data_IF_467793330971
#
_entry.id   IF_467793330971
#
_cell.length_a   1.000
_cell.length_b   1.000
_cell.length_c   1.000
_cell.angle_alpha   90.00
_cell.angle_beta   90.00
_cell.angle_gamma   90.00
#
_symmetry.space_group_name_H-M   'P 1'
#
loop_
_entity.id
_entity.type
_entity.pdbx_description
1 polymer ?
#
# COMPACT_ATOMS: atom_id res chain seq x y z
N UNK A 1 54.60 51.90 23.29
CA UNK A 1 53.82 51.21 22.14
C UNK A 1 53.81 49.93 22.22
N UNK A 2 54.59 48.73 23.01
CA UNK A 2 54.30 47.55 23.15
C UNK A 2 52.95 46.55 23.64
N UNK A 3 53.03 47.47 25.67
CA UNK A 3 52.27 47.44 26.64
C UNK A 3 50.34 47.63 25.59
N UNK A 4 50.40 48.78 24.86
CA UNK A 4 48.99 48.92 24.37
C UNK A 4 48.70 47.82 23.14
N UNK A 5 49.60 47.40 22.26
CA UNK A 5 49.23 46.50 21.37
C UNK A 5 49.00 45.40 22.00
N UNK A 6 49.81 44.50 23.71
CA UNK A 6 49.41 43.72 24.12
C UNK A 6 48.16 43.59 24.96
N UNK A 7 47.54 44.91 25.30
CA UNK A 7 46.54 44.94 25.82
C UNK A 7 45.37 44.87 24.63
N UNK A 8 45.67 45.39 23.67
CA UNK A 8 44.71 45.35 22.50
C UNK A 8 44.17 43.93 21.66
N UNK A 9 45.66 43.25 21.66
CA UNK A 9 45.47 41.67 21.81
C UNK A 9 44.62 40.68 23.01
N UNK A 10 44.59 41.06 23.80
CA UNK A 10 44.20 40.42 25.07
C UNK A 10 42.78 40.55 25.15
N UNK A 11 42.27 42.13 24.76
CA UNK A 11 40.71 42.23 24.87
C UNK A 11 40.46 41.13 23.35
N UNK A 12 40.76 41.22 22.29
CA UNK A 12 40.38 40.62 21.18
C UNK A 12 40.49 38.99 21.49
N UNK A 13 41.42 38.68 22.00
CA UNK A 13 41.40 37.11 22.52
C UNK A 13 39.98 36.91 23.51
N UNK A 14 39.86 37.68 24.07
CA UNK A 14 38.51 38.07 25.22
C UNK A 14 37.16 37.81 24.38
N UNK A 15 37.19 38.69 23.73
CA UNK A 15 35.98 38.92 22.75
C UNK A 15 35.97 37.16 21.73
N UNK A 16 36.80 37.14 20.85
CA UNK A 16 36.86 35.93 20.44
C UNK A 16 36.53 34.75 21.11
N UNK A 17 37.08 34.56 22.46
CA UNK A 17 36.45 33.06 23.45
C UNK A 17 34.99 33.62 23.34
N UNK A 18 34.45 34.82 24.08
CA UNK A 18 33.23 34.85 24.24
C UNK A 18 32.34 34.53 22.86
N UNK A 19 32.74 35.05 21.65
CA UNK A 19 31.97 34.63 20.70
C UNK A 19 31.68 33.15 20.22
N UNK A 20 33.30 32.56 20.41
CA UNK A 20 32.99 31.31 20.15
C UNK A 20 32.18 30.53 20.91
N UNK A 21 32.24 30.38 21.75
CA UNK A 21 30.75 30.08 23.34
C UNK A 21 29.63 30.68 22.90
N UNK A 22 29.41 31.52 22.11
CA UNK A 22 27.83 31.91 21.45
C UNK A 22 27.22 31.22 20.49
N UNK A 23 28.73 31.22 19.08
CA UNK A 23 28.45 30.45 18.40
C UNK A 23 28.32 28.85 18.40
N UNK A 24 28.85 28.41 19.32
CA UNK A 24 28.92 26.88 19.96
C UNK A 24 27.45 26.63 20.05
N UNK A 25 26.80 27.62 21.64
CA UNK A 25 25.73 27.52 22.11
C UNK A 25 24.06 27.63 20.87
N UNK A 26 24.37 28.53 19.74
CA UNK A 26 23.69 28.59 18.92
C UNK A 26 23.61 27.29 17.88
N UNK A 27 24.90 26.61 17.75
CA UNK A 27 25.00 25.53 16.55
C UNK A 27 24.32 24.42 17.18
N UNK A 28 24.34 24.42 18.43
CA UNK A 28 23.45 23.54 19.65
C UNK A 28 22.10 23.48 19.49
N UNK A 29 22.00 24.47 19.77
CA UNK A 29 20.29 24.92 19.59
C UNK A 29 19.50 24.90 18.27
N UNK A 30 20.48 25.25 17.33
CA UNK A 30 19.91 24.84 15.61
C UNK A 30 19.83 23.52 15.68
N UNK A 31 20.82 22.37 16.19
CA UNK A 31 20.91 21.35 15.89
C UNK A 31 20.04 20.65 16.56
N UNK A 32 19.68 20.80 17.38
CA UNK A 32 18.28 20.52 18.40
C UNK A 32 16.62 20.76 17.98
N UNK A 33 16.77 22.26 17.01
CA UNK A 33 15.64 22.52 16.70
C UNK A 33 15.50 21.24 15.27
N UNK A 34 16.70 21.40 14.72
CA UNK A 34 16.39 20.59 13.22
C UNK A 34 16.49 19.51 13.38
N UNK A 35 17.01 18.66 14.58
CA UNK A 35 16.40 17.13 14.80
C UNK A 35 15.20 16.67 15.03
N UNK A 36 14.44 17.85 15.93
CA UNK A 36 13.28 17.47 16.51
C UNK A 36 12.21 17.52 15.06
N UNK A 37 12.67 18.54 13.84
CA UNK A 37 11.62 19.01 13.09
C UNK A 37 12.06 17.71 12.06
N UNK A 38 13.29 17.25 12.07
CA UNK A 38 13.47 16.08 11.29
C UNK A 38 12.72 14.86 11.66
N UNK A 39 12.72 14.49 12.60
CA UNK A 39 11.93 13.07 13.60
C UNK A 39 10.53 12.93 13.04
N UNK A 40 9.79 14.61 13.33
CA UNK A 40 8.44 15.04 12.62
C UNK A 40 8.07 15.00 11.11
N UNK A 41 9.47 15.00 10.30
CA UNK A 41 8.68 14.65 8.61
C UNK A 41 9.42 13.45 8.49
N UNK A 42 9.98 12.70 9.10
CA UNK A 42 10.33 11.14 9.00
C UNK A 42 9.43 10.18 9.68
N UNK A 43 8.45 10.65 10.67
CA UNK A 43 7.04 10.24 11.03
C UNK A 43 6.00 10.33 10.55
N UNK A 44 5.80 11.29 9.54
CA UNK A 44 4.78 11.66 8.69
C UNK A 44 5.29 11.41 7.82
N UNK A 45 6.19 10.85 6.63
CA UNK A 45 6.50 10.40 5.64
C UNK A 45 6.37 8.88 5.80
N UNK A 46 6.91 7.90 7.15
CA UNK A 46 6.47 6.90 7.26
C UNK A 46 4.93 6.61 7.26
N UNK A 47 4.08 7.25 8.06
CA UNK A 47 2.37 7.03 7.84
C UNK A 47 1.94 7.16 6.81
N UNK A 48 2.09 7.79 6.27
CA UNK A 48 1.86 8.33 4.54
C UNK A 48 1.98 7.74 3.89
N UNK A 49 3.52 6.91 3.73
CA UNK A 49 3.76 5.84 3.15
C UNK A 49 3.06 4.41 3.69
N UNK A 50 2.69 4.38 4.67
CA UNK A 50 2.08 3.11 5.04
C UNK A 50 -0.16 3.25 4.81
N UNK A 51 -0.40 4.27 4.77
CA UNK A 51 -1.47 5.02 4.19
C UNK A 51 -1.75 4.44 2.82
N UNK A 52 -0.63 4.99 2.48
CA UNK A 52 -0.64 4.83 0.58
C UNK A 52 -0.52 3.57 0.28
N UNK A 53 0.28 2.68 0.84
CA UNK A 53 0.38 0.88 0.63
C UNK A 53 -1.11 0.11 1.15
N UNK A 54 -1.83 0.99 2.02
CA UNK A 54 -3.42 0.40 2.08
C UNK A 54 -4.67 0.39 1.56
N UNK A 55 -3.91 2.01 0.64
CA UNK A 55 -5.40 2.15 -0.67
C UNK A 55 -4.46 1.89 -1.89
N UNK A 56 -3.45 1.64 -2.47
CA UNK A 56 -2.47 1.18 -3.46
C UNK A 56 -1.97 0.32 -3.61
N UNK A 57 -2.16 -0.92 -4.18
CA UNK A 57 -0.39 -1.40 -4.55
C UNK A 57 0.43 -0.88 -4.75
N UNK A 58 1.65 -1.50 -4.24
CA UNK A 58 2.70 -0.98 -3.94
C UNK A 58 3.36 -0.30 -5.33
N UNK A 59 3.56 -1.10 -6.48
CA UNK A 59 4.01 -0.83 -7.55
C UNK A 59 3.46 0.64 -7.96
N UNK A 60 1.94 0.81 -7.63
CA UNK A 60 1.10 1.99 -8.00
C UNK A 60 1.54 3.17 -7.09
N UNK A 61 1.95 2.98 -5.54
CA UNK A 61 2.18 3.97 -4.85
C UNK A 61 3.64 4.68 -5.11
N UNK A 62 4.50 4.15 -5.85
CA UNK A 62 5.94 4.54 -6.09
C UNK A 62 5.70 5.60 -7.32
N UNK A 63 4.77 5.02 -8.36
CA UNK A 63 4.31 5.95 -9.15
C UNK A 63 3.60 7.57 -9.16
N UNK A 64 2.70 7.26 -7.65
CA UNK A 64 2.35 8.59 -7.56
C UNK A 64 2.94 9.34 -6.57
N UNK A 65 4.36 8.82 -5.39
CA UNK A 65 5.47 9.82 -5.02
C UNK A 65 6.12 10.34 -6.15
N UNK A 66 6.61 9.67 -7.19
CA UNK A 66 7.52 10.18 -8.05
C UNK A 66 7.12 11.27 -8.69
N UNK A 67 6.02 11.21 -9.24
CA UNK A 67 4.72 12.72 -9.77
C UNK A 67 4.40 13.72 -8.98
N UNK A 68 4.85 14.45 -9.25
CA UNK A 68 4.35 15.73 -8.25
C UNK A 68 2.65 15.93 -9.04
N UNK A 69 1.95 15.82 -7.50
CA UNK A 69 0.44 15.66 -7.65
C UNK A 69 -0.61 16.58 -8.05
N UNK A 70 0.30 17.27 -9.20
CA UNK A 70 -0.21 18.21 -10.28
C UNK A 70 -0.86 17.66 -11.18
N UNK A 71 -1.24 16.50 -11.25
CA UNK A 71 -1.89 16.02 -12.81
C UNK A 71 -3.27 14.99 -11.68
N UNK A 72 -4.61 15.90 -11.83
CA UNK A 72 -5.82 15.10 -11.91
C UNK A 72 -5.80 13.82 -13.02
N UNK A 73 -5.12 13.58 -13.40
CA UNK A 73 -5.25 12.43 -14.56
C UNK A 73 -4.83 10.90 -13.91
N UNK A 74 -5.97 9.77 -14.65
CA UNK A 74 -6.34 8.48 -14.42
C UNK A 74 -5.15 7.73 -14.63
N UNK A 75 -4.51 7.34 -13.62
CA UNK A 75 -3.54 5.59 -13.82
C UNK A 75 -4.04 4.80 -14.48
N UNK A 76 -3.27 4.23 -15.67
CA UNK A 76 -3.75 3.21 -16.04
C UNK A 76 -2.54 2.50 -16.26
N UNK A 77 -2.54 1.40 -17.03
CA UNK A 77 -1.51 0.75 -17.29
C UNK A 77 -2.10 -0.81 -18.37
N UNK A 78 -1.61 -1.01 -19.32
CA UNK A 78 -1.74 -2.51 -19.85
C UNK A 78 -1.02 -3.77 -19.48
N UNK A 79 -1.65 -4.79 -19.11
CA UNK A 79 -1.09 -6.40 -18.72
C UNK A 79 -1.24 -7.29 -20.40
N UNK A 80 -0.33 -7.79 -20.47
CA UNK A 80 -0.42 -9.09 -21.30
C UNK A 80 -1.05 -9.84 -20.99
N UNK A 81 -0.90 -10.46 -19.54
CA UNK A 81 -1.18 -11.91 -18.96
C UNK A 81 -1.39 -11.76 -17.60
N UNK A 82 -3.08 -11.79 -17.42
CA UNK A 82 -3.34 -11.43 -15.74
C UNK A 82 -4.42 -12.88 -15.38
N UNK A 83 -4.22 -12.99 -14.16
CA UNK A 83 -4.95 -14.35 -13.62
C UNK A 83 -5.93 -13.57 -12.77
N UNK A 84 -7.14 -13.67 -12.72
CA UNK A 84 -8.16 -12.54 -11.85
C UNK A 84 -9.12 -13.66 -11.22
N UNK A 85 -9.16 -14.08 -9.75
CA UNK A 85 -10.05 -14.97 -8.82
C UNK A 85 -11.34 -14.11 -8.38
N UNK A 86 -12.48 -14.59 -8.42
CA UNK A 86 -13.65 -14.52 -7.53
C UNK A 86 -14.11 -15.54 -6.62
N UNK A 87 -14.13 -15.43 -5.34
CA UNK A 87 -14.55 -16.06 -4.39
C UNK A 87 -15.40 -15.82 -3.61
N UNK A 88 -16.66 -16.51 -3.70
CA UNK A 88 -18.34 -15.63 -3.38
C UNK A 88 -18.88 -16.83 -2.13
N UNK A 89 -19.33 -16.68 -1.10
CA UNK A 89 -19.94 -17.13 0.14
C UNK A 89 -21.21 -17.19 -0.92
N UNK A 90 -21.58 -18.32 -1.23
CA UNK A 90 -23.39 -18.57 -1.34
C UNK A 90 -24.28 -18.20 -0.49
N UNK A 91 -25.60 -17.44 -0.79
CA UNK A 91 -26.50 -17.53 0.09
C UNK A 91 -26.13 -16.84 1.17
N UNK A 92 -24.87 -16.16 1.33
CA UNK A 92 -24.81 -14.78 2.56
C UNK A 92 -25.93 -14.11 2.99
N UNK A 93 -26.84 -13.44 1.79
CA UNK A 93 -27.57 -12.72 2.05
C UNK A 93 -28.60 -12.88 2.20
N UNK A 94 -28.92 -14.20 1.98
CA UNK A 94 -30.23 -15.35 2.79
C UNK A 94 -30.27 -15.36 4.20
N UNK A 95 -28.98 -15.63 4.43
CA UNK A 95 -28.30 -15.59 5.89
C UNK A 95 -28.21 -15.28 6.72
N UNK A 96 -28.10 -14.23 6.38
CA UNK A 96 -28.01 -12.27 7.07
C UNK A 96 -29.30 -11.65 7.07
N UNK A 97 -29.53 -12.15 8.79
CA UNK A 97 -31.63 -11.52 9.04
C UNK A 97 -30.81 -10.62 10.05
N UNK A 98 -31.29 -9.41 10.17
CA UNK A 98 -30.94 -8.21 11.18
C UNK A 98 -32.06 -8.31 11.62
N UNK A 99 -32.31 -9.11 12.92
CA UNK A 99 -33.23 -8.97 13.65
C UNK A 99 -32.73 -9.11 15.14
N UNK A 100 -33.43 -8.45 16.04
CA UNK A 100 -32.90 -8.16 17.68
C UNK A 100 -32.34 -9.27 18.42
N UNK A 101 -33.15 -10.55 17.98
CA UNK A 101 -32.99 -12.60 18.25
C UNK A 101 -31.46 -12.37 17.75
N UNK A 102 -31.12 -11.81 16.18
CA UNK A 102 -29.58 -12.75 16.18
C UNK A 102 -28.89 -11.47 16.00
N UNK A 103 -29.06 -10.61 16.95
CA UNK A 103 -28.23 -9.61 17.41
C UNK A 103 -27.47 -8.48 16.13
N UNK A 104 -28.83 -8.27 15.55
CA UNK A 104 -28.90 -7.33 14.43
C UNK A 104 -27.65 -8.27 13.34
N UNK A 105 -27.81 -9.52 13.58
CA UNK A 105 -26.98 -9.70 12.02
C UNK A 105 -25.35 -10.00 12.36
N UNK A 106 -25.13 -9.21 13.72
CA UNK A 106 -23.55 -9.04 13.64
C UNK A 106 -22.31 -10.42 13.81
N UNK A 107 -23.17 -11.55 14.01
CA UNK A 107 -22.39 -12.67 14.34
C UNK A 107 -21.77 -12.83 12.78
N UNK A 108 -22.95 -12.54 11.81
CA UNK A 108 -22.50 -13.30 10.59
C UNK A 108 -21.28 -12.45 9.73
N UNK A 109 -21.56 -10.98 9.90
CA UNK A 109 -20.54 -10.02 9.74
C UNK A 109 -19.08 -10.73 10.37
N UNK A 110 -18.94 -10.95 11.68
CA UNK A 110 -17.95 -11.34 12.11
C UNK A 110 -17.36 -12.34 11.68
N UNK A 111 -17.98 -13.21 11.13
CA UNK A 111 -17.74 -14.60 10.80
C UNK A 111 -17.58 -13.79 9.51
N UNK A 112 -17.86 -13.71 8.45
CA UNK A 112 -16.93 -12.99 7.21
C UNK A 112 -15.88 -12.30 7.13
N UNK A 113 -15.58 -11.92 8.59
CA UNK A 113 -14.38 -10.85 8.47
C UNK A 113 -13.36 -12.06 8.97
N UNK A 114 -14.00 -12.79 9.47
CA UNK A 114 -12.89 -14.03 10.24
C UNK A 114 -12.74 -14.76 8.67
N UNK A 115 -13.18 -15.03 7.65
CA UNK A 115 -12.98 -15.91 6.30
C UNK A 115 -11.98 -14.77 5.95
N UNK A 116 -12.42 -13.54 5.86
CA UNK A 116 -11.35 -12.52 4.66
C UNK A 116 -10.14 -12.28 5.58
N UNK A 117 -10.25 -11.94 6.80
CA UNK A 117 -9.29 -12.16 7.96
C UNK A 117 -7.86 -13.16 7.31
N UNK A 118 -8.22 -14.24 7.52
CA UNK A 118 -7.75 -15.81 7.02
C UNK A 118 -7.22 -15.65 5.40
N UNK A 119 -8.16 -15.08 4.52
CA UNK A 119 -8.07 -14.97 2.93
C UNK A 119 -6.59 -14.05 3.04
N UNK A 120 -6.62 -12.69 3.79
CA UNK A 120 -5.53 -11.76 3.87
C UNK A 120 -4.23 -12.06 4.56
N UNK A 121 -4.19 -13.11 6.08
CA UNK A 121 -3.08 -13.97 6.18
C UNK A 121 -2.36 -14.87 5.59
N UNK A 122 -3.44 -15.12 4.11
CA UNK A 122 -2.79 -16.31 3.28
C UNK A 122 -2.03 -15.65 2.34
N UNK A 123 -2.36 -14.54 2.06
CA UNK A 123 -1.34 -13.64 1.38
C UNK A 123 -0.36 -12.68 1.81
N UNK A 124 -0.41 -12.89 3.27
CA UNK A 124 0.71 -12.47 3.65
C UNK A 124 1.81 -13.03 3.44
N UNK A 125 1.95 -14.66 3.40
CA UNK A 125 2.58 -15.73 3.27
C UNK A 125 3.67 -15.78 1.78
N UNK A 126 5.40 -15.84 2.16
CA UNK A 126 6.16 -15.42 0.55
C UNK A 126 5.57 -16.07 -0.54
N UNK A 127 4.94 -17.72 -0.56
CA UNK A 127 4.38 -17.93 -1.19
C UNK A 127 3.32 -17.51 -2.33
N UNK A 128 2.69 -16.40 -1.83
CA UNK A 128 1.69 -16.11 -2.08
C UNK A 128 1.77 -14.45 -2.30
N UNK A 129 3.00 -14.04 -2.56
CA UNK A 129 3.41 -12.63 -2.66
C UNK A 129 3.10 -11.86 -4.33
N UNK A 130 3.16 -12.84 -5.11
CA UNK A 130 2.32 -12.35 -6.53
C UNK A 130 1.39 -12.32 -6.48
N UNK A 131 0.50 -13.09 -5.47
CA UNK A 131 -1.33 -12.28 -5.59
C UNK A 131 -1.60 -11.07 -5.02
N UNK A 132 -2.03 -9.99 -5.43
CA UNK A 132 -2.62 -9.13 -5.02
C UNK A 132 -4.11 -9.26 -4.68
N UNK A 133 -4.66 -9.12 -3.94
CA UNK A 133 -6.09 -8.65 -3.57
C UNK A 133 -6.68 -7.35 -4.02
N UNK A 134 -7.44 -7.44 -4.69
CA UNK A 134 -8.07 -5.99 -5.16
C UNK A 134 -9.17 -5.57 -4.17
N UNK A 135 -10.04 -6.65 -4.15
CA UNK A 135 -11.11 -5.25 -3.13
C UNK A 135 -11.90 -7.07 -2.64
N UNK A 136 -12.93 -6.28 -1.66
CA UNK A 136 -14.00 -7.22 -1.53
C UNK A 136 -15.07 -7.06 -1.75
N UNK A 137 -16.22 -7.31 -2.25
CA UNK A 137 -17.92 -6.68 -2.39
C UNK A 137 -18.92 -7.43 -2.11
N UNK A 138 -19.53 -7.22 -0.31
CA UNK A 138 -20.42 -8.00 0.06
C UNK A 138 -19.50 -9.35 0.52
N UNK A 139 -20.47 -10.59 0.48
CA UNK A 139 -19.58 -11.94 0.72
C UNK A 139 -18.43 -12.12 -0.54
N UNK A 140 -18.12 -11.32 -1.49
CA UNK A 140 -17.40 -12.25 -2.52
C UNK A 140 -15.86 -11.10 -2.60
N UNK A 141 -14.65 -12.19 -2.47
CA UNK A 141 -13.19 -11.48 -2.33
C UNK A 141 -12.86 -11.64 -3.68
N UNK A 142 -11.83 -10.71 -4.30
CA UNK A 142 -11.51 -10.55 -5.47
C UNK A 142 -10.11 -10.19 -5.74
N UNK A 143 -9.29 -11.41 -6.32
CA UNK A 143 -8.02 -11.25 -6.21
C UNK A 143 -7.49 -11.60 -7.25
N UNK A 144 -6.10 -11.09 -8.01
CA UNK A 144 -5.56 -11.29 -9.08
C UNK A 144 -4.07 -11.05 -9.07
N UNK A 145 -3.11 -11.96 -10.02
CA UNK A 145 -1.68 -12.29 -10.07
C UNK A 145 -1.38 -11.58 -11.41
N UNK A 146 -0.21 -11.50 -11.79
CA UNK A 146 0.41 -10.70 -13.08
C UNK A 146 0.57 -9.33 -13.13
N UNK A 147 0.41 -8.41 -12.01
CA UNK A 147 0.00 -6.83 -11.93
C UNK A 147 1.22 -6.61 -11.93
N UNK A 148 1.96 -7.35 -10.74
CA UNK A 148 3.34 -6.82 -10.14
C UNK A 148 4.32 -6.30 -11.28
N UNK A 149 5.42 -5.31 -11.80
CA UNK A 149 6.10 -5.01 -12.62
C UNK A 149 7.71 -5.44 -12.38
N UNK A 150 7.81 -6.31 -10.97
CA UNK A 150 8.95 -7.11 -10.36
C UNK A 150 9.03 -8.43 -11.19
N UNK A 151 9.36 -8.90 -12.40
CA UNK A 151 9.39 -10.28 -12.74
C UNK A 151 9.76 -11.02 -11.42
N UNK A 152 8.98 -11.60 -10.58
CA UNK A 152 9.20 -13.08 -9.67
C UNK A 152 10.32 -13.86 -10.39
N UNK A 153 11.47 -13.82 -10.60
CA UNK A 153 12.05 -15.02 -11.01
C UNK A 153 12.19 -16.07 -10.07
N UNK A 154 10.87 -16.77 -10.38
CA UNK A 154 10.33 -17.75 -9.87
C UNK A 154 8.98 -17.89 -9.68
N UNK A 155 8.25 -17.78 -10.61
CA UNK A 155 7.68 -19.51 -11.35
C UNK A 155 7.37 -19.09 -12.50
N UNK A 156 8.06 -18.79 -13.61
CA UNK A 156 8.06 -19.65 -15.08
C UNK A 156 7.98 -20.89 -15.17
N UNK A 157 7.21 -21.79 -13.99
CA UNK A 157 6.67 -23.33 -14.15
C UNK A 157 5.41 -23.16 -15.28
N UNK A 158 6.61 -23.06 -16.72
CA UNK A 158 5.97 -23.63 -18.00
C UNK A 158 5.06 -24.40 -17.36
N UNK A 159 3.51 -24.20 -17.44
CA UNK A 159 2.83 -25.30 -17.33
C UNK A 159 2.25 -25.71 -19.09
N UNK A 160 3.45 -26.02 -19.94
CA UNK A 160 2.81 -26.41 -20.81
C UNK A 160 1.49 -26.85 -21.45
N UNK A 161 1.12 -26.15 -22.18
CA UNK A 161 -0.37 -26.60 -22.50
C UNK A 161 -0.23 -27.90 -23.80
N UNK A 162 0.06 -28.76 -22.56
CA UNK A 162 -0.64 -30.29 -23.50
C UNK A 162 -2.30 -30.25 -24.03
N UNK A 163 -2.71 -30.23 -25.32
CA UNK A 163 -4.07 -30.15 -25.46
C UNK A 163 -4.21 -32.11 -24.75
N UNK A 164 -4.48 -31.94 -23.57
CA UNK A 164 -5.18 -33.40 -22.86
C UNK A 164 -6.34 -33.10 -23.47
N UNK A 165 -7.34 -33.96 -24.51
CA UNK A 165 -8.54 -34.25 -24.75
C UNK A 165 -9.09 -34.90 -23.86
N UNK A 166 -9.91 -34.44 -22.35
CA UNK A 166 -10.54 -35.22 -21.70
C UNK A 166 -11.62 -34.17 -20.75
N UNK A 167 -13.01 -34.42 -21.74
CA UNK A 167 -14.37 -34.26 -21.34
C UNK A 167 -14.33 -34.64 -19.66
N UNK A 168 -14.23 -33.80 -19.03
CA UNK A 168 -14.65 -34.55 -17.58
C UNK A 168 -15.42 -32.94 -17.23
N UNK A 169 -16.42 -32.96 -17.85
CA UNK A 169 -18.11 -32.04 -17.43
C UNK A 169 -18.67 -32.41 -15.87
N UNK A 170 -17.98 -31.40 -14.99
CA UNK A 170 -18.89 -31.14 -13.60
C UNK A 170 -19.62 -29.92 -14.40
N UNK A 171 -21.08 -30.48 -14.67
CA UNK A 171 -22.32 -29.92 -15.06
C UNK A 171 -23.40 -29.89 -13.42
N UNK A 172 -22.67 -29.11 -12.61
CA UNK A 172 -24.07 -29.12 -11.82
C UNK A 172 -24.69 -27.44 -12.25
N UNK A 173 -25.77 -27.30 -12.49
CA UNK A 173 -25.61 -26.25 -13.52
C UNK A 173 -26.06 -25.14 -12.42
N UNK A 174 -25.99 -23.57 -12.46
CA UNK A 174 -26.48 -22.33 -12.48
C UNK A 174 -25.80 -21.31 -13.34
N UNK A 175 -27.04 -20.89 -14.04
CA UNK A 175 -26.54 -20.71 -15.89
C UNK A 175 -26.13 -18.87 -15.18
N UNK A 176 -24.96 -18.74 -15.42
CA UNK A 176 -24.19 -17.35 -15.76
C UNK A 176 -24.52 -16.95 -17.36
N UNK A 177 -25.43 -15.83 -17.71
CA UNK A 177 -25.99 -15.64 -18.38
C UNK A 177 -24.82 -14.67 -18.79
N UNK A 178 -24.01 -14.53 -19.66
CA UNK A 178 -22.88 -13.62 -20.46
C UNK A 178 -23.76 -12.57 -21.63
N UNK A 179 -24.28 -11.71 -20.89
CA UNK A 179 -25.14 -10.83 -21.67
C UNK A 179 -23.63 -10.19 -23.09
N UNK A 180 -23.96 -9.51 -24.06
CA UNK A 180 -23.23 -9.20 -25.03
C UNK A 180 -22.43 -8.14 -24.38
N UNK A 181 -21.36 -7.63 -24.14
CA UNK A 181 -20.71 -6.24 -24.09
C UNK A 181 -20.94 -5.58 -24.52
N UNK A 182 -22.12 -4.21 -24.15
CA UNK A 182 -22.33 -3.14 -24.80
C UNK A 182 -20.65 -2.24 -25.27
N UNK A 183 -21.06 -1.66 -26.26
CA UNK A 183 -19.64 -0.56 -26.35
C UNK A 183 -19.89 0.75 -25.68
N UNK A 184 -18.68 0.83 -25.16
CA UNK A 184 -18.74 2.41 -24.59
C UNK A 184 -18.83 3.29 -25.58
N UNK A 185 -20.08 3.92 -25.67
CA UNK A 185 -20.05 5.26 -26.33
C UNK A 185 -19.66 6.36 -25.49
N UNK A 186 -19.01 7.17 -25.89
CA UNK A 186 -17.87 8.39 -25.29
C UNK A 186 -19.52 9.32 -25.93
N UNK A 187 -19.92 9.99 -24.30
CA UNK A 187 -20.41 11.24 -24.25
C UNK A 187 -20.10 12.00 -23.11
#
# INVERSE_FOLDING_TARGET
MGSVSLFIFFVTLLVLGRQNEYYCRLDFLWKNKFKKEREEIETMENLNRVLLENVLPAHVAEHFLARSLKNEELYHQSYDCVCVMFASIPDFKEFYTESDVNKEGLECLRLLNEIIADFDDLLSKPKFSGVEKIKTIGSTYMAATGLSAVPSQEHAQVHTYRPHNSTRSLSSNHRCSLGPRRPCTDS
#
